data_IF_325016461524
#
_entry.id   IF_325016461524
#
_cell.length_a   1.000
_cell.length_b   1.000
_cell.length_c   1.000
_cell.angle_alpha   90.00
_cell.angle_beta   90.00
_cell.angle_gamma   90.00
#
_symmetry.space_group_name_H-M   'P 1'
#
loop_
_entity.id
_entity.type
_entity.pdbx_description
1 polymer ?
#
# COMPACT_ATOMS: atom_id res chain seq x y z
N UNK A 1 17.15 0.10 -20.01
CA UNK A 1 16.24 1.55 -19.55
C UNK A 1 14.84 1.23 -20.67
N UNK A 2 13.74 0.57 -20.31
CA UNK A 2 12.77 1.04 -20.45
C UNK A 2 11.94 2.53 -20.69
N UNK A 3 11.81 3.14 -21.70
CA UNK A 3 11.12 4.56 -21.60
C UNK A 3 9.88 4.29 -20.33
N UNK A 4 9.63 4.04 -20.14
CA UNK A 4 8.59 4.05 -19.23
C UNK A 4 9.34 4.37 -17.42
N UNK A 5 10.45 3.39 -17.73
CA UNK A 5 11.12 3.84 -16.35
C UNK A 5 11.62 5.31 -16.26
N UNK A 6 12.68 5.68 -17.22
CA UNK A 6 13.08 7.01 -17.18
C UNK A 6 12.15 8.54 -16.96
N UNK A 7 10.92 8.12 -17.55
CA UNK A 7 9.69 8.85 -17.25
C UNK A 7 9.12 8.81 -15.46
N UNK A 8 8.96 7.68 -15.05
CA UNK A 8 9.02 7.65 -13.53
C UNK A 8 9.80 8.30 -12.41
N UNK A 9 11.00 8.73 -12.86
CA UNK A 9 12.11 9.38 -12.21
C UNK A 9 11.75 10.33 -12.10
N UNK A 10 11.39 11.08 -13.22
CA UNK A 10 11.45 12.47 -13.47
C UNK A 10 10.34 13.00 -12.60
N UNK A 11 9.34 11.65 -12.41
CA UNK A 11 7.79 12.13 -12.09
C UNK A 11 7.63 11.76 -10.29
N UNK A 12 8.42 11.40 -9.69
CA UNK A 12 8.50 11.13 -8.56
C UNK A 12 9.56 11.89 -7.25
N UNK A 13 9.13 11.63 -6.40
CA UNK A 13 10.60 12.30 -5.53
C UNK A 13 10.55 11.04 -4.07
N UNK A 14 11.28 10.33 -4.23
CA UNK A 14 11.35 8.87 -3.53
C UNK A 14 11.58 9.54 -2.02
N UNK A 15 10.85 9.23 -0.52
CA UNK A 15 11.33 9.59 0.93
C UNK A 15 10.95 8.39 1.14
N UNK A 16 12.93 7.61 1.37
CA UNK A 16 13.68 6.35 1.94
C UNK A 16 12.78 6.30 3.29
N UNK A 17 12.17 5.63 3.70
CA UNK A 17 11.89 5.87 5.54
C UNK A 17 11.82 4.68 5.74
N UNK A 18 13.06 4.39 6.12
CA UNK A 18 13.97 2.98 7.86
C UNK A 18 12.33 3.60 8.68
N UNK A 19 11.11 2.78 8.29
CA UNK A 19 10.49 2.64 9.37
C UNK A 19 10.34 1.74 10.23
N UNK A 20 11.70 1.49 11.21
CA UNK A 20 11.82 0.20 11.84
C UNK A 20 10.33 -0.40 12.66
N UNK A 21 9.17 -1.08 11.96
CA UNK A 21 8.79 -1.81 12.47
C UNK A 21 9.32 -3.05 13.39
N UNK A 22 10.30 -2.69 14.44
CA UNK A 22 10.32 -3.41 15.69
C UNK A 22 9.56 -3.27 16.47
N UNK A 23 8.28 -4.53 16.10
CA UNK A 23 7.22 -4.31 17.01
C UNK A 23 6.51 -5.87 16.73
N UNK A 24 7.26 -6.54 15.46
CA UNK A 24 6.67 -7.92 14.50
C UNK A 24 7.82 -8.54 14.80
N UNK A 25 8.75 -9.21 15.52
CA UNK A 25 9.69 -9.52 15.62
C UNK A 25 10.28 -9.63 17.15
N UNK A 26 9.10 -9.91 18.09
CA UNK A 26 10.07 -10.47 18.86
C UNK A 26 9.12 -11.69 20.06
N UNK A 27 8.96 -12.71 19.55
CA UNK A 27 8.52 -14.09 19.85
C UNK A 27 8.58 -15.12 19.32
N UNK A 28 9.41 -15.60 18.25
CA UNK A 28 9.15 -16.71 17.48
C UNK A 28 10.94 -16.93 16.59
N UNK A 29 11.15 -17.70 16.14
CA UNK A 29 12.46 -17.90 15.30
C UNK A 29 11.70 -17.88 13.84
N UNK A 30 11.57 -16.92 13.15
CA UNK A 30 11.31 -16.59 11.51
C UNK A 30 12.48 -17.61 10.58
N UNK A 31 12.64 -18.45 10.71
CA UNK A 31 13.28 -19.56 9.79
C UNK A 31 13.07 -19.37 8.16
N UNK A 32 14.04 -18.16 7.93
CA UNK A 32 13.74 -17.88 6.71
C UNK A 32 14.31 -19.33 6.16
N UNK A 33 15.05 -20.62 6.39
CA UNK A 33 15.37 -21.57 6.22
C UNK A 33 14.30 -22.65 5.67
N UNK A 34 12.95 -22.35 6.05
CA UNK A 34 11.83 -23.18 5.72
C UNK A 34 11.10 -22.80 4.59
N UNK A 35 11.30 -21.96 4.01
CA UNK A 35 11.28 -20.75 3.23
C UNK A 35 12.09 -20.85 1.73
N UNK A 36 13.23 -21.34 1.55
CA UNK A 36 13.82 -22.33 1.00
C UNK A 36 14.39 -23.49 0.51
N UNK A 37 13.41 -24.24 1.52
CA UNK A 37 13.81 -25.97 1.24
C UNK A 37 12.06 -26.27 0.86
N UNK A 38 11.58 -25.50 0.62
CA UNK A 38 9.95 -26.11 0.69
C UNK A 38 8.97 -26.42 1.61
N UNK A 39 9.60 -26.59 3.10
CA UNK A 39 8.57 -27.39 3.99
C UNK A 39 7.82 -26.41 4.47
N UNK A 40 7.67 -25.24 3.85
CA UNK A 40 6.29 -23.89 4.46
C UNK A 40 5.47 -24.08 4.52
N UNK A 41 4.81 -24.35 5.79
CA UNK A 41 3.23 -25.08 5.80
C UNK A 41 2.37 -24.12 4.92
N UNK A 42 1.71 -24.69 4.13
CA UNK A 42 1.03 -23.59 3.07
C UNK A 42 -0.16 -22.88 4.00
N UNK A 43 -0.74 -23.32 5.58
CA UNK A 43 -1.64 -22.99 6.28
C UNK A 43 -0.51 -21.69 6.88
N UNK A 44 0.65 -21.95 7.77
CA UNK A 44 1.16 -21.65 8.58
C UNK A 44 0.96 -19.84 8.70
N UNK A 45 0.48 -19.22 7.50
CA UNK A 45 -0.03 -17.93 7.82
C UNK A 45 -1.76 -17.48 8.03
N UNK A 46 -2.26 -18.63 7.51
CA UNK A 46 -3.64 -18.76 7.93
C UNK A 46 -3.62 -19.25 9.54
N UNK A 47 -2.71 -19.58 10.62
CA UNK A 47 -2.70 -20.55 11.74
C UNK A 47 -2.12 -19.71 12.81
N UNK A 48 -1.11 -18.35 11.83
CA UNK A 48 -0.49 -17.46 12.96
C UNK A 48 -1.05 -16.04 12.67
N UNK A 49 -2.15 -15.61 11.59
CA UNK A 49 -3.62 -14.92 11.39
C UNK A 49 -4.58 -15.03 12.15
N UNK A 50 -4.95 -16.32 12.63
CA UNK A 50 -5.96 -16.44 13.25
C UNK A 50 -6.37 -15.61 14.59
N UNK A 51 -7.68 -15.17 14.64
CA UNK A 51 -7.85 -13.94 15.22
C UNK A 51 -7.36 -14.51 17.09
N UNK A 52 -7.58 -15.57 17.16
CA UNK A 52 -7.26 -16.54 18.41
C UNK A 52 -5.68 -16.86 19.00
N UNK A 53 -4.66 -16.63 17.86
CA UNK A 53 -3.05 -17.10 17.88
C UNK A 53 -2.68 -16.16 19.12
N UNK A 54 -2.52 -16.73 20.15
CA UNK A 54 -1.16 -16.10 21.08
C UNK A 54 -0.29 -14.90 20.60
N UNK A 55 0.57 -15.24 19.30
CA UNK A 55 0.83 -14.12 18.30
C UNK A 55 0.21 -13.18 17.98
N UNK A 56 -1.44 -13.16 17.84
CA UNK A 56 -2.20 -12.46 17.31
C UNK A 56 -2.92 -11.26 18.19
N UNK A 57 -2.92 -11.73 19.63
CA UNK A 57 -3.80 -11.08 20.88
C UNK A 57 -2.65 -10.13 21.10
N UNK A 58 -1.09 -9.94 20.80
CA UNK A 58 -0.20 -9.31 21.28
C UNK A 58 -0.15 -8.23 20.43
N UNK A 59 -0.73 -8.24 19.27
CA UNK A 59 -0.53 -6.87 18.28
C UNK A 59 -1.43 -6.17 18.78
N UNK A 60 -1.09 -4.77 19.10
CA UNK A 60 -2.15 -3.72 19.73
C UNK A 60 -2.87 -2.80 18.29
N UNK A 61 -3.66 -3.96 18.04
CA UNK A 61 -4.85 -3.69 16.96
C UNK A 61 -6.06 -3.31 17.31
N UNK A 62 -6.93 -2.56 17.13
CA UNK A 62 -8.17 -2.21 17.24
C UNK A 62 -8.81 -3.83 17.29
N UNK A 63 -9.45 -4.27 18.30
CA UNK A 63 -10.91 -5.36 17.98
C UNK A 63 -11.75 -5.21 17.33
N UNK A 64 -11.84 -4.14 16.42
CA UNK A 64 -13.25 -3.71 15.72
C UNK A 64 -12.89 -3.96 14.06
N UNK A 65 -10.85 -4.04 13.58
CA UNK A 65 -10.89 -3.86 12.35
C UNK A 65 -10.59 -5.67 12.11
N UNK A 66 -10.14 -6.09 12.77
CA UNK A 66 -9.92 -7.81 12.15
C UNK A 66 -11.22 -8.01 11.37
N UNK A 67 -12.79 -7.83 11.46
CA UNK A 67 -13.59 -8.04 10.63
C UNK A 67 -13.92 -7.41 9.67
N UNK A 68 -13.18 -6.40 9.38
CA UNK A 68 -13.61 -4.90 8.21
C UNK A 68 -12.86 -5.39 7.18
N UNK A 69 -13.17 -6.16 6.11
CA UNK A 69 -12.30 -6.74 4.68
C UNK A 69 -11.99 -5.78 3.73
N UNK A 70 -12.84 -4.55 4.27
CA UNK A 70 -12.38 -3.29 3.52
C UNK A 70 -12.04 -2.08 3.32
N UNK A 71 -10.67 -1.56 3.41
CA UNK A 71 -10.04 -0.36 3.65
C UNK A 71 -11.07 0.85 3.83
N UNK A 72 -12.18 1.32 3.29
CA UNK A 72 -12.96 2.49 2.78
C UNK A 72 -13.71 1.90 4.17
N UNK A 73 -13.92 0.60 4.54
CA UNK A 73 -14.87 0.84 6.24
C UNK A 73 -13.98 1.07 7.56
N UNK A 74 -12.58 0.67 6.87
CA UNK A 74 -11.62 1.31 7.80
C UNK A 74 -11.41 1.94 8.08
N UNK A 75 -11.58 2.97 7.26
CA UNK A 75 -11.32 4.76 7.18
C UNK A 75 -12.67 5.37 7.88
N UNK A 76 -13.79 4.54 7.60
CA UNK A 76 -14.79 5.30 8.11
C UNK A 76 -14.84 4.98 9.03
N UNK A 77 -14.05 3.91 10.07
CA UNK A 77 -13.82 3.89 11.71
C UNK A 77 -13.13 5.06 12.16
N UNK A 78 -12.18 5.57 11.67
CA UNK A 78 -11.10 6.73 11.93
C UNK A 78 -11.93 8.16 11.85
N UNK A 79 -13.06 8.10 11.19
CA UNK A 79 -13.59 9.10 10.87
C UNK A 79 -13.45 9.91 9.11
N UNK A 80 -12.93 9.24 8.37
CA UNK A 80 -12.29 9.43 7.35
C UNK A 80 -13.23 8.90 5.95
N UNK A 81 -12.96 9.05 4.54
CA UNK A 81 -13.81 8.50 3.64
C UNK A 81 -12.53 8.46 2.95
N UNK A 82 -13.11 7.73 2.07
CA UNK A 82 -11.93 7.49 0.45
C UNK A 82 -12.23 7.13 -0.51
N UNK A 83 -11.47 7.01 -1.31
CA UNK A 83 -11.60 6.44 -2.86
C UNK A 83 -10.83 5.39 -3.56
N UNK A 84 -11.74 4.25 -4.16
CA UNK A 84 -10.76 3.65 -4.77
C UNK A 84 -10.75 3.57 -5.95
N UNK A 85 -9.19 3.68 -7.02
CA UNK A 85 -9.47 3.68 -8.01
C UNK A 85 -8.17 2.42 -8.50
N UNK A 86 -8.78 2.37 -10.02
CA UNK A 86 -8.10 0.94 -10.67
C UNK A 86 -7.73 1.73 -11.64
N UNK A 87 -6.22 0.47 -11.30
CA UNK A 87 -4.90 0.79 -12.05
C UNK A 87 -4.51 -0.27 -12.84
N UNK A 88 -4.63 -0.38 -14.15
CA UNK A 88 -4.24 -1.25 -14.93
C UNK A 88 -2.13 -1.04 -15.41
N UNK A 89 -1.95 -2.16 -15.16
CA UNK A 89 -0.36 -2.34 -15.63
C UNK A 89 -0.40 -2.31 -17.20
N UNK A 90 0.89 -1.94 -17.49
CA UNK A 90 1.02 -2.26 -19.22
C UNK A 90 0.66 -4.05 -19.43
N UNK A 91 1.38 -4.79 -18.33
CA UNK A 91 1.95 -6.17 -18.48
C UNK A 91 0.69 -6.95 -17.67
N UNK A 92 -0.93 -6.22 -17.28
CA UNK A 92 -2.03 -6.75 -17.54
C UNK A 92 -2.69 -6.81 -16.24
N UNK A 93 -1.78 -6.75 -14.97
CA UNK A 93 -2.69 -6.76 -13.63
C UNK A 93 -3.35 -5.37 -13.16
N UNK A 94 -4.51 -5.80 -12.41
CA UNK A 94 -5.63 -4.79 -12.25
C UNK A 94 -5.81 -4.61 -10.95
N UNK A 95 -5.23 -3.89 -9.96
CA UNK A 95 -4.61 -2.72 -8.90
C UNK A 95 -5.35 -1.74 -7.92
N UNK A 96 -5.76 -2.02 -7.18
CA UNK A 96 -6.32 -1.09 -6.25
C UNK A 96 -5.56 -0.05 -5.86
N UNK A 97 -5.82 1.01 -5.82
CA UNK A 97 -5.58 2.56 -5.51
C UNK A 97 -6.04 3.40 -4.90
N UNK A 98 -5.97 3.35 -3.44
CA UNK A 98 -6.93 3.88 -2.28
C UNK A 98 -6.59 5.31 -1.92
N UNK A 99 -7.55 6.29 -2.29
CA UNK A 99 -6.94 7.44 -1.76
C UNK A 99 -8.21 7.95 -0.63
N UNK A 100 -7.49 8.93 0.49
CA UNK A 100 -7.86 9.00 1.96
C UNK A 100 -8.25 10.32 1.88
N UNK A 101 -9.47 10.34 1.71
CA UNK A 101 -10.39 12.23 1.80
C UNK A 101 -10.42 12.19 3.44
N UNK A 102 -9.65 13.35 3.53
CA UNK A 102 -9.97 14.02 5.21
C UNK A 102 -11.25 14.48 5.48
N UNK A 103 -11.61 14.31 6.48
CA UNK A 103 -13.36 15.13 6.86
C UNK A 103 -13.26 16.90 6.84
N UNK A 104 -14.09 17.26 6.21
CA UNK A 104 -14.00 18.83 5.91
C UNK A 104 -14.92 18.97 7.83
N UNK A 105 -14.05 19.47 8.25
CA UNK A 105 -14.39 19.99 9.78
C UNK A 105 -14.77 21.71 9.14
N UNK A 106 -16.30 22.27 9.54
CA UNK A 106 -16.73 23.44 9.86
C UNK A 106 -15.51 24.55 10.34
N UNK A 107 -14.54 24.19 11.24
CA UNK A 107 -13.85 25.09 11.90
C UNK A 107 -12.43 25.23 11.49
N UNK A 108 -11.92 24.24 10.96
CA UNK A 108 -10.57 24.05 10.05
C UNK A 108 -10.84 23.29 8.39
N UNK A 109 -12.15 23.77 7.69
CA UNK A 109 -11.64 22.90 6.11
C UNK A 109 -9.69 22.87 5.72
N UNK A 110 -9.63 22.02 5.25
CA UNK A 110 -8.69 21.56 4.75
C UNK A 110 -8.78 22.74 3.43
N UNK A 111 -8.00 23.61 3.31
CA UNK A 111 -7.79 24.49 2.60
C UNK A 111 -8.81 25.03 1.62
N UNK A 112 -10.37 25.34 2.30
CA UNK A 112 -11.32 26.16 1.59
C UNK A 112 -11.07 26.93 1.04
N UNK A 113 -10.12 28.18 0.89
CA UNK A 113 -9.68 29.27 0.49
C UNK A 113 -8.35 28.91 -0.27
N UNK A 114 -7.74 27.57 0.11
CA UNK A 114 -6.05 27.20 -1.12
C UNK A 114 -6.72 27.03 -1.95
N UNK A 115 -6.40 27.60 -3.19
CA UNK A 115 -7.03 26.67 -4.79
C UNK A 115 -5.78 25.93 -5.20
N UNK A 116 -4.73 25.75 -4.77
CA UNK A 116 -3.20 25.11 -4.98
C UNK A 116 -3.56 23.92 -4.81
N UNK A 117 -3.10 22.68 -6.14
CA UNK A 117 -3.06 21.34 -5.82
C UNK A 117 -2.54 20.71 -4.38
N UNK A 118 -3.37 20.23 -4.09
CA UNK A 118 -3.18 19.26 -2.33
C UNK A 118 -1.91 18.65 -3.68
N UNK A 119 -0.63 18.64 -2.25
CA UNK A 119 0.13 17.87 -3.02
C UNK A 119 0.42 16.10 -2.89
N UNK A 120 0.68 15.22 -4.14
CA UNK A 120 0.38 13.62 -3.45
C UNK A 120 1.25 13.21 -3.05
N UNK A 121 1.03 12.24 -2.55
CA UNK A 121 1.79 11.07 -1.35
C UNK A 121 1.07 9.47 -1.70
N UNK A 122 1.93 9.18 -2.20
CA UNK A 122 2.00 7.16 -2.59
C UNK A 122 2.77 6.77 -1.26
N UNK A 123 2.01 5.92 -0.64
CA UNK A 123 2.48 4.69 0.23
C UNK A 123 2.50 3.18 -0.91
N UNK A 124 3.59 2.68 -0.53
CA UNK A 124 3.85 1.21 -1.03
C UNK A 124 4.19 0.46 0.32
N UNK A 125 3.34 -0.33 0.46
CA UNK A 125 3.32 -1.39 1.68
C UNK A 125 4.55 -2.85 1.09
N UNK A 126 4.98 -3.02 2.65
CA UNK A 126 5.95 -4.45 2.29
C UNK A 126 5.33 -5.70 1.90
N UNK A 127 6.32 -6.69 2.26
CA UNK A 127 6.32 -7.99 1.66
C UNK A 127 5.01 -8.34 2.46
N UNK A 128 3.62 -9.38 2.13
CA UNK A 128 3.48 -10.02 3.03
C UNK A 128 2.08 -8.90 3.84
N UNK A 129 2.11 -7.75 3.01
CA UNK A 129 1.31 -6.50 4.14
C UNK A 129 0.46 -6.39 2.98
N UNK A 130 -0.81 -5.36 3.17
CA UNK A 130 -1.36 -4.75 2.60
C UNK A 130 -1.51 -2.98 2.89
N UNK A 131 -2.51 -2.28 1.37
CA UNK A 131 -2.27 -0.88 2.31
C UNK A 131 -2.82 -0.42 4.15
N UNK A 132 -3.65 -1.11 4.56
CA UNK A 132 -4.55 -0.99 5.77
C UNK A 132 -3.50 -1.06 6.35
N UNK A 133 -2.34 -1.19 6.77
CA UNK A 133 -0.83 -1.57 7.76
C UNK A 133 -0.52 -0.40 7.60
N UNK A 134 -0.86 0.91 7.12
CA UNK A 134 -0.30 1.91 7.08
C UNK A 134 -1.80 2.97 7.82
N UNK A 135 -2.66 1.82 8.47
CA UNK A 135 -3.56 2.87 9.03
C UNK A 135 -4.37 2.12 10.45
N UNK A 136 -3.89 1.22 10.73
CA UNK A 136 -4.20 0.36 11.80
C UNK A 136 -4.64 1.07 13.04
N UNK A 137 -3.81 1.96 13.54
CA UNK A 137 -3.58 3.10 14.98
C UNK A 137 -4.50 4.04 14.27
N UNK A 138 -5.14 4.32 13.16
CA UNK A 138 -6.19 5.26 13.47
C UNK A 138 -4.95 6.89 13.30
N UNK A 139 -5.70 7.75 13.59
CA UNK A 139 -5.68 9.50 13.62
C UNK A 139 -3.85 9.69 14.15
N UNK A 140 -3.12 8.59 14.95
CA UNK A 140 -1.95 8.73 15.02
C UNK A 140 -0.76 8.25 13.69
N UNK A 141 -1.31 7.67 12.70
CA UNK A 141 -0.98 6.75 11.60
C UNK A 141 -0.63 8.26 10.64
N UNK A 142 0.92 8.01 10.00
CA UNK A 142 1.50 8.91 8.89
C UNK A 142 0.22 9.51 7.82
N UNK A 143 -0.69 8.35 7.07
CA UNK A 143 -1.22 8.93 6.22
C UNK A 143 -2.28 9.78 6.17
N UNK A 144 -2.83 9.21 7.80
CA UNK A 144 -4.08 10.12 8.21
C UNK A 144 -3.47 11.28 8.97
N UNK A 145 -2.45 11.45 9.47
CA UNK A 145 -1.87 13.19 9.96
C UNK A 145 -1.41 13.69 8.45
N UNK A 146 -0.79 12.97 7.33
CA UNK A 146 -1.07 14.10 6.47
C UNK A 146 -1.88 13.86 5.44
N UNK A 147 -3.41 13.64 5.77
CA UNK A 147 -4.16 13.82 5.04
C UNK A 147 -4.99 15.17 5.80
N UNK A 148 -5.22 14.86 7.29
CA UNK A 148 -5.23 16.36 7.93
C UNK A 148 -4.70 17.50 7.58
N UNK A 149 -3.54 17.35 7.16
CA UNK A 149 -2.37 18.53 7.10
C UNK A 149 -2.46 18.78 5.13
N UNK A 150 -3.33 18.16 5.02
CA UNK A 150 -3.82 18.65 3.51
C UNK A 150 -2.77 18.50 2.38
N UNK A 151 -2.23 16.98 2.69
CA UNK A 151 -1.78 16.58 1.08
C UNK A 151 -2.86 15.27 0.58
N UNK A 152 -2.86 15.12 -0.23
CA UNK A 152 -3.18 14.17 -1.12
C UNK A 152 -2.66 12.82 -0.88
N UNK A 153 -3.63 12.09 -0.32
CA UNK A 153 -3.00 10.74 0.45
C UNK A 153 -3.37 9.43 -0.37
N UNK A 154 -2.50 8.83 -1.38
CA UNK A 154 -2.56 7.37 -1.22
C UNK A 154 -2.08 6.19 -1.11
N UNK A 155 -3.16 5.15 -1.11
CA UNK A 155 -2.22 3.94 -0.46
C UNK A 155 -2.47 2.85 -1.73
N UNK A 156 -1.10 2.20 -1.70
CA UNK A 156 -0.76 1.68 -3.18
C UNK A 156 -1.71 0.12 -3.01
N UNK A 157 -1.93 -0.70 -3.70
CA UNK A 157 -1.56 -2.58 -3.42
C UNK A 157 -0.44 -2.54 -4.98
N UNK A 158 -0.13 -3.85 -4.32
CA UNK A 158 0.34 -4.78 -5.75
C UNK A 158 0.35 -6.00 -5.90
N UNK A 159 0.89 -6.35 -6.85
CA UNK A 159 0.02 -7.31 -7.44
C UNK A 159 0.33 -8.70 -6.11
N UNK A 160 -0.31 -9.48 -6.81
CA UNK A 160 -0.86 -10.73 -5.51
C UNK A 160 -1.21 -10.49 -4.13
N UNK A 161 -1.16 -9.34 -3.46
CA UNK A 161 -2.25 -8.49 -2.16
C UNK A 161 -3.32 -8.96 -2.62
N UNK A 162 -4.30 -9.03 -1.70
CA UNK A 162 -5.84 -9.19 -1.60
C UNK A 162 -6.06 -8.27 -2.21
N UNK A 163 -5.82 -6.99 -2.85
CA UNK A 163 -6.65 -6.03 -3.85
C UNK A 163 -5.67 -5.97 -5.15
N UNK A 164 -4.73 -7.00 -5.13
CA UNK A 164 -4.05 -7.12 -6.58
C UNK A 164 -4.10 -8.67 -7.16
N UNK A 165 -5.10 -9.56 -7.10
CA UNK A 165 -5.08 -10.66 -7.56
C UNK A 165 -6.51 -10.40 -8.56
N UNK A 166 -6.13 -9.67 -9.46
CA UNK A 166 -6.91 -9.63 -10.73
C UNK A 166 -5.68 -9.12 -11.64
N UNK A 167 -6.02 -9.47 -12.95
CA UNK A 167 -5.82 -9.78 -14.01
C UNK A 167 -6.58 -9.53 -15.28
N UNK A 168 -6.39 -8.88 -16.75
CA UNK A 168 -7.16 -8.79 -17.66
C UNK A 168 -7.40 -10.04 -18.59
N UNK A 169 -6.02 -10.74 -18.55
CA UNK A 169 -6.12 -12.09 -19.04
C UNK A 169 -6.32 -13.17 -18.43
N UNK A 170 -6.00 -13.53 -17.23
CA UNK A 170 -5.20 -14.49 -16.24
C UNK A 170 -6.06 -14.51 -15.04
N UNK A 171 -6.43 -15.47 -14.75
CA UNK A 171 -7.02 -16.02 -13.14
C UNK A 171 -6.14 -16.45 -12.39
N UNK A 172 -6.43 -16.78 -11.18
CA UNK A 172 -5.22 -17.00 -9.59
C UNK A 172 -5.12 -18.14 -9.58
N UNK A 173 -5.58 -19.15 -10.46
CA UNK A 173 -5.24 -20.52 -10.90
C UNK A 173 -4.37 -20.96 -11.93
N UNK A 174 -4.17 -19.83 -12.85
CA UNK A 174 -3.05 -20.11 -13.83
C UNK A 174 -1.74 -19.53 -13.18
N UNK A 175 -0.48 -20.60 -13.37
CA UNK A 175 0.75 -20.45 -12.57
C UNK A 175 1.40 -18.82 -13.18
N UNK A 176 0.83 -18.89 -14.70
CA UNK A 176 1.30 -17.49 -15.25
C UNK A 176 1.05 -16.57 -14.41
N UNK A 177 0.32 -16.27 -13.64
CA UNK A 177 -0.43 -15.34 -12.94
C UNK A 177 0.53 -15.02 -11.43
N UNK A 178 1.13 -15.94 -11.29
CA UNK A 178 2.16 -15.94 -9.88
C UNK A 178 3.48 -15.72 -10.32
N UNK A 179 3.73 -15.57 -11.67
CA UNK A 179 5.14 -15.51 -12.31
C UNK A 179 5.98 -13.94 -12.50
N UNK A 180 5.94 -13.47 -11.00
CA UNK A 180 6.31 -11.67 -10.69
C UNK A 180 7.25 -12.18 -9.83
N UNK A 181 8.19 -11.08 -10.13
CA UNK A 181 9.24 -11.00 -8.58
C UNK A 181 8.34 -9.03 -7.86
N UNK A 182 9.13 -9.02 -7.08
CA UNK A 182 9.22 -7.45 -6.37
C UNK A 182 9.63 -6.32 -7.93
N UNK A 183 10.80 -6.94 -9.26
CA UNK A 183 11.29 -6.64 -9.61
C UNK A 183 9.79 -5.54 -10.80
N UNK A 184 8.68 -6.72 -10.93
CA UNK A 184 7.74 -6.38 -12.09
C UNK A 184 6.67 -5.03 -11.17
N UNK A 185 6.88 -5.30 -10.22
CA UNK A 185 6.20 -4.30 -8.93
C UNK A 185 6.94 -2.41 -9.24
N UNK A 186 8.12 -2.27 -9.66
CA UNK A 186 8.69 -1.73 -9.53
C UNK A 186 8.92 -1.05 -11.37
N UNK A 187 9.02 -1.98 -11.96
CA UNK A 187 8.87 -1.91 -13.46
C UNK A 187 7.55 -1.59 -13.99
N UNK A 188 6.14 -2.12 -13.83
CA UNK A 188 5.21 -2.14 -14.19
C UNK A 188 3.98 -1.37 -13.10
N UNK A 189 3.95 -1.71 -11.98
CA UNK A 189 3.14 -1.22 -10.74
C UNK A 189 2.98 0.00 -10.28
N UNK A 190 4.10 0.45 -10.18
CA UNK A 190 4.52 2.31 -9.22
C UNK A 190 4.44 2.86 -10.31
N UNK A 191 5.02 2.63 -12.13
CA UNK A 191 4.81 3.69 -13.14
C UNK A 191 3.19 3.55 -13.07
N UNK A 192 2.56 3.13 -13.46
CA UNK A 192 0.99 2.89 -13.76
C UNK A 192 0.84 3.86 -12.71
N UNK A 193 0.77 3.35 -11.16
CA UNK A 193 0.05 3.91 -10.30
C UNK A 193 0.50 5.19 -9.82
N UNK A 194 2.09 5.85 -10.57
CA UNK A 194 2.48 7.31 -9.99
C UNK A 194 1.53 8.11 -11.73
N UNK A 195 1.55 7.48 -12.76
CA UNK A 195 1.13 8.06 -14.17
C UNK A 195 -0.55 8.02 -13.70
N UNK A 196 -1.19 7.39 -12.94
CA UNK A 196 -2.91 7.63 -12.53
C UNK A 196 -3.00 8.46 -11.66
N UNK A 197 -2.27 8.59 -10.62
CA UNK A 197 -2.07 9.88 -9.87
C UNK A 197 -1.85 11.22 -10.25
N UNK A 198 -1.08 11.12 -11.18
CA UNK A 198 -0.72 12.96 -12.08
C UNK A 198 -1.72 12.83 -12.89
N UNK A 199 -2.31 11.86 -13.60
CA UNK A 199 -3.77 12.18 -14.03
C UNK A 199 -4.89 12.60 -13.49
N UNK A 200 -5.05 12.25 -12.41
CA UNK A 200 -6.50 12.55 -11.24
C UNK A 200 -5.74 14.25 -10.68
N UNK A 201 -4.59 14.23 -10.19
CA UNK A 201 -4.35 15.73 -9.51
C UNK A 201 -4.11 16.69 -10.42
N UNK A 202 -3.49 16.46 -11.48
CA UNK A 202 -3.16 17.44 -12.46
C UNK A 202 -1.28 18.16 -11.94
N UNK A 203 -0.92 17.26 -10.89
CA UNK A 203 0.32 17.67 -10.36
C UNK A 203 1.12 17.19 -11.24
N UNK A 204 2.55 17.66 -10.96
CA UNK A 204 3.71 17.35 -12.10
C UNK A 204 4.56 15.76 -11.47
N UNK A 205 4.58 16.03 -9.92
CA UNK A 205 5.33 15.01 -9.01
C UNK A 205 4.64 14.47 -7.77
N UNK A 206 4.56 13.54 -7.97
CA UNK A 206 4.75 12.70 -6.72
C UNK A 206 5.23 12.29 -5.19
N UNK A 207 5.33 12.33 -4.51
CA UNK A 207 6.03 12.35 -3.73
C UNK A 207 5.82 10.65 -2.54
N UNK A 208 6.68 9.56 -2.46
CA UNK A 208 6.72 8.28 -2.70
C UNK A 208 7.03 8.17 -1.33
N UNK A 209 6.18 7.45 -0.50
CA UNK A 209 6.73 6.29 0.79
C UNK A 209 7.05 4.81 0.71
N UNK A 210 7.94 4.04 1.00
CA UNK A 210 7.97 2.95 1.10
C UNK A 210 8.31 2.35 2.33
N UNK A 211 7.53 1.52 2.77
CA UNK A 211 8.46 0.45 3.89
C UNK A 211 9.05 -1.17 3.25
N UNK A 212 9.66 -1.50 3.59
CA UNK A 212 10.22 -2.73 3.73
C UNK A 212 10.56 -2.98 1.93
N UNK A 213 9.95 -4.12 1.33
CA UNK A 213 9.51 -4.04 0.21
C UNK A 213 9.23 -2.81 -1.01
N UNK A 214 8.37 -2.15 -0.16
CA UNK A 214 7.65 -0.58 -0.58
C UNK A 214 8.66 -0.07 -1.22
N UNK A 215 10.25 0.27 -0.31
CA UNK A 215 11.12 0.74 -0.55
C UNK A 215 11.84 0.39 -1.93
N UNK A 216 12.16 -1.00 -2.09
CA UNK A 216 12.99 -1.54 -3.03
C UNK A 216 12.26 -1.47 -4.36
N UNK A 217 10.81 -1.59 -4.42
CA UNK A 217 10.16 -1.48 -5.23
C UNK A 217 10.48 0.29 -6.42
N UNK A 218 10.63 1.16 -5.08
CA UNK A 218 11.07 2.35 -6.30
C UNK A 218 12.63 2.43 -6.34
N UNK A 219 13.15 1.75 -5.59
CA UNK A 219 14.88 1.75 -6.00
C UNK A 219 14.76 0.62 -7.66
N UNK A 220 13.51 0.04 -7.69
CA UNK A 220 13.78 -1.31 -8.93
C UNK A 220 12.96 -0.10 -10.14
N UNK A 221 12.29 1.26 -10.01
CA UNK A 221 11.80 1.73 -10.63
C UNK A 221 12.76 3.02 -11.08
N UNK A 222 13.73 3.28 -10.26
CA UNK A 222 14.75 4.34 -10.52
C UNK A 222 16.08 4.21 -11.50
#
# INVERSE_FOLDING_TARGET
>A
MCQAQLQGVLKCRVILTLVTFISFVQGGPFELDAMVDGSFDPNYLENYLEPDSEAFRNISVCPKLWHMKEMIQILKTWGYSGEEHIVVTEDGYILSLFRIIAPTSDTNPPHKNDTRPQPPVLFIHGFLASPETFIMRGKEDLPLMLADEGFDVWLATIRGSHYGRRHVNLTTEDQQFWNFTFHEHGVYGVPAMIDHIIQVTKTPRVSCIGHSMGNAVFLVML
#
